data_IF_274257046479
#
_entry.id   IF_274257046479
#
_cell.length_a   1.000
_cell.length_b   1.000
_cell.length_c   1.000
_cell.angle_alpha   90.00
_cell.angle_beta   90.00
_cell.angle_gamma   90.00
#
_symmetry.space_group_name_H-M   'P 1'
#
loop_
_entity.id
_entity.type
_entity.pdbx_description
1 polymer ?
#
# COMPACT_ATOMS: atom_id res chain seq x y z
N UNK A 1 19.59 -7.62 10.31
CA UNK A 1 18.13 -7.66 10.19
C UNK A 1 17.67 -5.81 9.69
N UNK A 2 16.84 -6.28 9.09
CA UNK A 2 15.98 -5.31 8.28
C UNK A 2 14.60 -5.08 9.46
N UNK A 3 14.37 -4.27 10.06
CA UNK A 3 13.63 -3.97 11.13
C UNK A 3 12.53 -3.51 10.28
N UNK A 4 13.21 -2.39 8.77
CA UNK A 4 11.80 -1.58 8.48
C UNK A 4 10.89 -3.05 7.40
N UNK A 5 11.71 -4.09 6.66
CA UNK A 5 11.73 -5.36 6.31
C UNK A 5 9.83 -5.85 7.34
N UNK A 6 10.87 -6.08 8.85
CA UNK A 6 9.59 -6.80 9.83
C UNK A 6 8.71 -6.23 9.78
N UNK A 7 8.70 -4.63 10.01
CA UNK A 7 7.66 -3.75 10.40
C UNK A 7 6.32 -4.09 9.36
N UNK A 8 6.92 -3.67 8.20
CA UNK A 8 5.82 -3.85 6.56
C UNK A 8 5.71 -4.90 6.95
N UNK A 9 6.34 -5.93 6.61
CA UNK A 9 5.67 -7.79 6.91
C UNK A 9 4.60 -7.96 7.89
N UNK A 10 4.74 -7.45 9.12
CA UNK A 10 4.10 -7.59 9.83
C UNK A 10 2.78 -7.02 9.65
N UNK A 11 3.26 -5.94 9.87
CA UNK A 11 2.01 -4.59 9.46
C UNK A 11 1.11 -5.00 8.13
N UNK A 12 1.30 -5.17 7.10
CA UNK A 12 0.64 -5.99 5.72
C UNK A 12 0.29 -7.60 5.95
N UNK A 13 0.61 -8.44 7.09
CA UNK A 13 0.12 -9.79 7.18
C UNK A 13 -1.00 -9.36 8.31
N UNK A 14 -1.10 -8.46 9.38
CA UNK A 14 -2.10 -8.19 9.92
C UNK A 14 -3.40 -7.84 9.35
N UNK A 15 -3.33 -6.70 8.57
CA UNK A 15 -4.27 -6.59 7.71
C UNK A 15 -5.11 -7.53 6.66
N UNK A 16 -3.97 -8.18 5.92
CA UNK A 16 -4.84 -9.29 4.95
C UNK A 16 -5.89 -10.10 5.96
N UNK A 17 -5.03 -10.65 7.07
CA UNK A 17 -5.78 -11.54 7.88
C UNK A 17 -7.16 -10.68 8.50
N UNK A 18 -7.30 -9.60 8.79
CA UNK A 18 -7.98 -8.83 9.27
C UNK A 18 -9.39 -8.68 8.05
N UNK A 19 -8.80 -8.19 7.10
CA UNK A 19 -9.48 -8.17 5.50
C UNK A 19 -10.49 -9.18 5.05
N UNK A 20 -9.56 -10.69 5.57
CA UNK A 20 -9.96 -11.87 4.88
C UNK A 20 -11.33 -12.03 5.28
N UNK A 21 -11.70 -11.36 6.68
CA UNK A 21 -12.22 -11.94 7.36
C UNK A 21 -13.81 -11.15 7.32
N UNK A 22 -13.55 -9.99 6.23
CA UNK A 22 -14.55 -9.54 6.03
C UNK A 22 -15.35 -9.59 4.48
N UNK A 23 -17.14 -9.59 4.38
CA UNK A 23 -17.57 -10.06 3.41
C UNK A 23 -16.87 -9.86 2.29
N UNK A 24 -17.12 -8.61 2.21
CA UNK A 24 -16.36 -7.90 0.71
C UNK A 24 -14.98 -7.42 0.97
N UNK A 25 -14.08 -8.39 1.57
CA UNK A 25 -12.71 -8.15 1.54
C UNK A 25 -11.93 -8.60 0.59
N UNK A 26 -10.73 -8.26 0.27
CA UNK A 26 -9.86 -8.72 -0.93
C UNK A 26 -8.49 -8.16 -0.55
N UNK A 27 -7.58 -9.04 -1.19
CA UNK A 27 -6.19 -9.32 -0.65
C UNK A 27 -5.79 -8.80 -2.57
N UNK A 28 -4.77 -8.21 -3.05
CA UNK A 28 -4.31 -8.60 -3.89
C UNK A 28 -2.61 -8.40 -3.91
N UNK A 29 -1.22 -8.66 -4.69
CA UNK A 29 -0.78 -8.47 -4.48
C UNK A 29 0.47 -7.73 -5.95
N UNK A 30 1.03 -6.93 -6.34
CA UNK A 30 1.42 -6.74 -7.35
C UNK A 30 3.16 -5.97 -6.98
N UNK A 31 3.82 -6.25 -7.85
CA UNK A 31 5.07 -5.99 -7.79
C UNK A 31 5.10 -4.98 -6.79
N UNK A 32 5.36 -4.96 -5.45
CA UNK A 32 5.66 -4.10 -4.15
C UNK A 32 4.41 -3.42 -4.01
N UNK A 33 2.97 -3.85 -4.17
CA UNK A 33 2.17 -3.32 -3.50
C UNK A 33 1.02 -4.36 -3.30
N UNK A 34 0.69 -4.07 -1.94
CA UNK A 34 -0.40 -5.25 -1.58
C UNK A 34 -1.40 -4.28 -1.31
N UNK A 35 -2.62 -4.81 -1.85
CA UNK A 35 -3.89 -4.10 -1.50
C UNK A 35 -5.00 -4.63 -0.53
N UNK A 36 -4.90 -4.44 0.76
CA UNK A 36 -5.73 -5.03 1.51
C UNK A 36 -7.25 -4.54 1.68
N UNK A 37 -8.09 -4.59 1.20
CA UNK A 37 -9.56 -3.89 0.87
C UNK A 37 -10.51 -4.70 1.76
N UNK A 38 -10.76 -3.65 2.81
CA UNK A 38 -12.47 -4.12 3.11
C UNK A 38 -13.44 -3.68 2.10
N UNK A 39 -13.89 -3.12 1.20
CA UNK A 39 -14.71 -2.33 0.14
C UNK A 39 -15.86 -1.89 0.84
N UNK A 40 -15.82 -1.39 1.85
CA UNK A 40 -16.63 -0.55 2.68
C UNK A 40 -16.05 0.61 2.73
N UNK A 41 -17.15 2.20 3.35
CA UNK A 41 -17.50 3.10 3.32
C UNK A 41 -16.26 4.16 4.66
N UNK A 42 -15.22 2.78 4.58
CA UNK A 42 -13.97 3.59 5.72
C UNK A 42 -12.80 3.87 5.59
N UNK A 43 -12.45 4.43 4.88
CA UNK A 43 -11.18 4.83 4.24
C UNK A 43 -9.81 3.99 4.78
N UNK A 44 -9.96 4.20 6.12
CA UNK A 44 -9.05 3.43 7.08
C UNK A 44 -8.68 1.48 7.01
N UNK A 45 -10.24 1.17 6.15
CA UNK A 45 -10.03 -0.20 6.30
C UNK A 45 -10.01 -0.85 4.53
N UNK A 46 -9.41 0.55 3.96
CA UNK A 46 -8.71 0.04 2.65
C UNK A 46 -7.78 0.90 2.26
N UNK A 47 -6.83 -0.59 2.53
CA UNK A 47 -4.89 0.13 2.81
C UNK A 47 -4.57 -0.85 0.92
N UNK A 48 -3.39 0.27 0.73
CA UNK A 48 -2.94 -0.39 -0.23
C UNK A 48 -1.02 -0.17 0.57
N UNK A 49 -0.43 -0.59 0.46
CA UNK A 49 0.64 -1.28 1.04
C UNK A 49 1.86 -0.87 0.16
N UNK A 50 2.91 -0.54 0.47
CA UNK A 50 4.74 -1.11 0.08
C UNK A 50 5.01 -1.73 0.93
N UNK A 51 5.39 -3.32 -0.39
CA UNK A 51 5.99 -4.27 0.25
C UNK A 51 7.03 -4.63 -0.17
N UNK A 52 7.64 -3.49 -1.03
CA UNK A 52 9.29 -4.05 -1.27
C UNK A 52 10.11 -2.52 -1.52
N UNK A 53 11.23 -2.00 -1.11
CA UNK A 53 11.88 -0.68 -1.49
C UNK A 53 12.15 -0.29 -2.68
N UNK A 54 12.18 0.95 -2.51
CA UNK A 54 11.44 1.56 -4.15
C UNK A 54 12.89 2.44 -4.04
N UNK A 55 13.50 2.14 -5.36
CA UNK A 55 15.42 3.08 -5.12
C UNK A 55 15.28 4.32 -5.77
N UNK A 56 14.06 4.80 -6.87
CA UNK A 56 14.32 5.98 -7.50
C UNK A 56 12.86 6.60 -7.56
N UNK A 57 12.66 7.77 -7.78
CA UNK A 57 11.37 8.48 -8.37
C UNK A 57 10.66 7.80 -9.63
N UNK A 58 11.08 7.45 -10.28
CA UNK A 58 10.56 6.82 -11.81
C UNK A 58 9.90 5.32 -11.56
N UNK A 59 11.00 4.98 -10.28
CA UNK A 59 10.35 3.10 -9.90
C UNK A 59 8.93 4.04 -8.41
N UNK A 60 9.30 4.56 -7.96
CA UNK A 60 8.18 5.32 -7.13
C UNK A 60 6.95 5.79 -7.94
N UNK A 61 6.88 6.48 -8.84
CA UNK A 61 6.07 7.03 -9.79
C UNK A 61 5.15 5.88 -10.40
N UNK A 62 6.00 4.86 -10.59
CA UNK A 62 5.42 3.60 -11.52
C UNK A 62 4.35 3.20 -10.10
N UNK A 63 5.30 2.42 -9.22
CA UNK A 63 4.25 1.96 -7.56
C UNK A 63 2.67 2.89 -7.48
N UNK A 64 3.35 3.94 -7.03
CA UNK A 64 1.70 4.54 -7.23
C UNK A 64 0.90 4.13 -8.60
N UNK A 65 1.00 4.41 -9.35
CA UNK A 65 0.23 4.27 -10.61
C UNK A 65 -0.11 2.33 -10.56
N UNK A 66 0.30 1.89 -9.82
CA UNK A 66 0.29 0.47 -9.93
C UNK A 66 -0.95 0.36 -8.25
N UNK A 67 -0.64 1.20 -7.33
CA UNK A 67 -1.84 1.36 -6.29
C UNK A 67 -3.10 1.95 -6.40
N UNK A 68 -2.66 3.07 -6.98
CA UNK A 68 -3.94 3.79 -7.70
C UNK A 68 -4.82 3.21 -8.44
N UNK A 69 -4.00 1.87 -9.42
CA UNK A 69 -5.08 1.28 -9.95
C UNK A 69 -5.61 -0.01 -9.37
N UNK A 70 -5.38 -0.44 -8.00
CA UNK A 70 -5.72 -1.63 -7.11
C UNK A 70 -6.88 -1.06 -5.89
N UNK A 71 -6.75 0.37 -5.89
CA UNK A 71 -7.17 0.72 -4.99
C UNK A 71 -8.86 0.67 -4.97
N UNK A 72 -9.69 0.99 -4.39
CA UNK A 72 -11.18 0.94 -3.99
C UNK A 72 -11.72 1.89 -4.64
N UNK A 73 -12.54 1.35 -5.43
CA UNK A 73 -13.38 2.49 -6.80
C UNK A 73 -14.06 3.29 -6.28
N UNK A 74 -14.94 2.82 -4.94
CA UNK A 74 -16.43 3.09 -4.43
C UNK A 74 -15.63 3.80 -3.39
N UNK A 75 -14.81 3.89 -2.85
CA UNK A 75 -14.79 3.91 -1.50
C UNK A 75 -13.19 4.84 -1.08
N UNK A 76 -12.60 5.81 -0.44
CA UNK A 76 -11.72 6.30 -0.19
C UNK A 76 -10.56 4.72 0.07
N UNK A 77 -9.34 4.74 -0.13
CA UNK A 77 -8.02 4.11 0.18
C UNK A 77 -7.24 4.70 0.99
N UNK A 78 -6.45 4.70 1.93
CA UNK A 78 -5.03 4.65 2.30
C UNK A 78 -3.83 4.09 1.91
N UNK A 79 -3.15 4.87 1.44
CA UNK A 79 -1.66 4.30 1.18
C UNK A 79 -0.96 4.54 2.29
N UNK A 80 -0.40 3.35 2.83
CA UNK A 80 0.97 3.13 3.71
C UNK A 80 2.40 2.87 2.86
N UNK A 81 3.16 3.76 3.26
CA UNK A 81 4.56 3.73 2.66
C UNK A 81 5.75 3.42 3.84
N UNK A 82 6.55 2.81 3.33
CA UNK A 82 7.85 2.90 4.68
C UNK A 82 8.65 4.15 3.93
N UNK A 83 9.21 5.14 4.98
CA UNK A 83 9.72 6.21 4.73
C UNK A 83 11.50 5.56 4.21
N UNK A 84 12.13 4.64 5.16
CA UNK A 84 13.38 4.27 4.81
C UNK A 84 13.27 3.67 3.45
N UNK A 85 12.16 3.41 2.70
CA UNK A 85 12.36 2.58 1.49
C UNK A 85 11.61 3.15 0.13
N UNK A 86 11.86 4.88 0.57
CA UNK A 86 11.60 5.62 -0.30
C UNK A 86 12.70 6.60 -0.75
N UNK A 87 12.70 7.31 -2.21
CA UNK A 87 13.71 7.48 -3.22
C UNK A 87 13.46 9.46 -2.29
N UNK A 88 14.64 9.94 -2.44
CA UNK A 88 14.43 11.37 -2.17
C UNK A 88 13.66 12.08 -2.66
N UNK A 89 12.81 13.25 -2.82
CA UNK A 89 11.67 13.56 -3.25
C UNK A 89 10.36 13.39 -3.41
N UNK A 90 10.22 12.43 -3.09
CA UNK A 90 9.27 10.53 -3.07
C UNK A 90 8.05 12.01 -2.65
N UNK A 91 7.78 12.78 -1.79
CA UNK A 91 6.69 13.78 -0.86
C UNK A 91 6.11 14.28 -2.30
N UNK A 92 7.11 15.05 -3.40
CA UNK A 92 6.65 15.84 -4.38
C UNK A 92 5.69 14.73 -5.31
N UNK A 93 6.24 13.59 -5.27
CA UNK A 93 5.63 13.04 -6.44
C UNK A 93 4.30 11.82 -5.56
N UNK A 94 4.00 11.92 -4.44
CA UNK A 94 2.86 11.73 -3.67
C UNK A 94 1.72 12.42 -3.69
N UNK A 95 2.22 14.21 -3.69
CA UNK A 95 1.64 14.59 -3.62
C UNK A 95 0.37 15.44 -4.92
N UNK A 96 1.54 14.93 -5.90
CA UNK A 96 1.04 15.02 -7.56
C UNK A 96 0.54 13.89 -8.05
N UNK A 97 0.26 12.59 -7.12
CA UNK A 97 -0.68 11.47 -7.72
C UNK A 97 -2.46 11.48 -7.50
#
# INVERSE_FOLDING_TARGET
>A
MDTTRELADLFADAWKVFVDQMPNGSVREDSGVVAALGNVPLPFLNFCFQSEPVDDRTAFVGWLERAKAMACREYGTMFAVCEPWLPEGWEEDLASA
#
